data_IF_478503629949
#
_entry.id   IF_478503629949
#
_cell.length_a   1.000
_cell.length_b   1.000
_cell.length_c   1.000
_cell.angle_alpha   90.00
_cell.angle_beta   90.00
_cell.angle_gamma   90.00
#
_symmetry.space_group_name_H-M   'P 1'
#
loop_
_entity.id
_entity.type
_entity.pdbx_description
1 polymer ?
#
# COMPACT_ATOMS: atom_id res chain seq x y z
N UNK A 1 14.29 -25.07 17.67
CA UNK A 1 14.61 -23.15 17.17
C UNK A 1 13.94 -23.29 15.68
N UNK A 2 14.24 -24.46 15.02
CA UNK A 2 13.54 -24.18 13.31
C UNK A 2 11.72 -23.99 13.25
N UNK A 3 11.15 -24.39 14.04
CA UNK A 3 9.87 -25.09 14.27
C UNK A 3 9.20 -23.30 14.45
N UNK A 4 9.57 -22.29 15.36
CA UNK A 4 9.02 -21.04 15.55
C UNK A 4 9.47 -19.81 14.31
N UNK A 5 10.32 -19.49 14.12
CA UNK A 5 10.23 -18.98 12.64
C UNK A 5 9.33 -18.65 11.49
N UNK A 6 9.09 -20.37 11.71
CA UNK A 6 8.28 -21.04 10.78
C UNK A 6 6.57 -20.62 10.59
N UNK A 7 6.46 -20.16 12.26
CA UNK A 7 4.70 -19.87 12.54
C UNK A 7 4.97 -18.25 12.37
N UNK A 8 5.96 -17.50 12.95
CA UNK A 8 5.65 -15.70 12.34
C UNK A 8 5.61 -15.33 11.15
N UNK A 9 6.44 -16.40 10.52
CA UNK A 9 6.72 -15.63 8.84
C UNK A 9 4.77 -15.53 8.47
N UNK A 10 4.45 -17.06 8.29
CA UNK A 10 3.19 -17.34 8.20
C UNK A 10 2.04 -16.75 8.97
N UNK A 11 1.75 -16.34 10.26
CA UNK A 11 0.64 -15.40 10.34
C UNK A 11 1.31 -14.07 9.84
N UNK A 12 2.76 -13.50 9.86
CA UNK A 12 2.43 -11.54 8.47
C UNK A 12 1.96 -12.12 7.67
N UNK A 13 2.14 -13.25 7.07
CA UNK A 13 1.57 -13.35 5.78
C UNK A 13 -0.15 -13.67 5.17
N UNK A 14 -0.84 -14.19 6.65
CA UNK A 14 -2.21 -14.39 6.49
C UNK A 14 -2.46 -12.78 7.24
N UNK A 15 -2.11 -11.85 7.95
CA UNK A 15 -2.40 -10.61 8.22
C UNK A 15 -1.93 -9.51 6.79
N UNK A 16 -1.42 -10.30 5.92
CA UNK A 16 -1.63 -9.58 4.59
C UNK A 16 -2.14 -10.13 3.42
N UNK A 17 -2.60 -11.29 4.00
CA UNK A 17 -3.47 -11.90 2.48
C UNK A 17 -3.77 -11.03 1.18
N UNK A 18 -4.76 -10.20 2.20
CA UNK A 18 -5.06 -9.01 0.67
C UNK A 18 -4.18 -7.91 -0.14
N UNK A 19 -2.70 -8.14 0.52
CA UNK A 19 -1.40 -7.84 -0.40
C UNK A 19 -1.17 -8.85 -1.42
N UNK A 20 -1.74 -9.89 -1.44
CA UNK A 20 -0.96 -11.13 -2.11
C UNK A 20 -0.52 -10.70 -3.22
N UNK A 21 -1.50 -9.86 -4.44
CA UNK A 21 -0.85 -9.51 -5.58
C UNK A 21 0.05 -8.43 -5.29
N UNK A 22 -0.24 -7.48 -4.60
CA UNK A 22 0.94 -6.41 -4.04
C UNK A 22 2.53 -6.71 -4.00
N UNK A 23 2.50 -7.75 -3.21
CA UNK A 23 3.52 -8.95 -2.66
C UNK A 23 4.50 -9.34 -4.20
N UNK A 24 3.44 -9.94 -4.28
CA UNK A 24 3.95 -10.97 -5.82
C UNK A 24 4.80 -10.04 -6.85
N UNK A 25 4.00 -8.83 -7.32
CA UNK A 25 4.48 -7.83 -8.14
C UNK A 25 5.85 -7.10 -7.69
N UNK A 26 5.89 -6.65 -6.42
CA UNK A 26 6.54 -6.06 -5.56
C UNK A 26 8.20 -6.73 -5.29
N UNK A 27 7.81 -8.15 -5.71
CA UNK A 27 8.84 -8.82 -5.53
C UNK A 27 9.34 -9.80 -6.28
N UNK A 28 8.68 -9.62 -7.55
CA UNK A 28 8.91 -10.21 -8.65
C UNK A 28 8.44 -11.95 -8.40
N UNK A 29 7.49 -12.26 -7.89
CA UNK A 29 6.72 -13.89 -7.77
C UNK A 29 6.16 -13.52 -8.54
N UNK A 30 5.34 -15.06 -8.74
CA UNK A 30 4.18 -14.86 -9.00
C UNK A 30 2.39 -14.96 -7.80
N UNK A 31 1.45 -14.93 -8.12
CA UNK A 31 0.59 -14.69 -7.03
C UNK A 31 0.29 -16.45 -6.38
N UNK A 32 0.35 -17.36 -7.28
CA UNK A 32 0.09 -18.40 -6.51
C UNK A 32 1.51 -19.28 -5.98
N UNK A 33 2.58 -18.41 -5.96
CA UNK A 33 3.64 -18.93 -4.88
C UNK A 33 3.36 -17.77 -3.91
N UNK A 34 3.14 -16.96 -4.37
CA UNK A 34 2.79 -15.91 -2.92
C UNK A 34 1.53 -16.64 -1.71
N UNK A 35 0.72 -17.10 -2.86
CA UNK A 35 -0.65 -17.67 -1.96
C UNK A 35 -0.11 -19.30 -1.53
N UNK A 36 0.75 -19.95 -2.14
CA UNK A 36 1.19 -21.34 -1.25
C UNK A 36 1.85 -20.83 -0.01
N UNK A 37 3.30 -20.05 -0.36
CA UNK A 37 3.78 -19.76 0.88
C UNK A 37 2.74 -19.11 2.06
N UNK A 38 1.87 -18.60 1.79
CA UNK A 38 1.29 -18.10 3.05
C UNK A 38 0.33 -18.95 3.60
N UNK A 39 0.14 -19.78 3.03
CA UNK A 39 -1.20 -21.01 3.25
C UNK A 39 -0.25 -22.34 3.58
N UNK A 40 0.71 -22.59 3.43
CA UNK A 40 1.51 -23.24 3.50
C UNK A 40 2.66 -23.15 4.28
N UNK A 41 3.51 -22.37 4.68
CA UNK A 41 4.67 -21.72 4.71
C UNK A 41 5.97 -22.39 4.24
N UNK A 42 5.78 -23.26 3.08
CA UNK A 42 7.24 -23.40 2.29
C UNK A 42 6.93 -22.62 1.44
N UNK A 43 8.46 -22.68 0.96
CA UNK A 43 9.04 -21.62 0.50
C UNK A 43 9.98 -21.56 0.32
N UNK A 44 11.36 -21.11 -0.97
CA UNK A 44 12.73 -20.55 -0.99
C UNK A 44 12.86 -19.51 0.21
N UNK A 45 13.94 -19.71 1.06
CA UNK A 45 15.04 -18.52 2.27
C UNK A 45 14.59 -17.66 1.20
N UNK A 46 15.23 -17.20 0.19
CA UNK A 46 15.79 -15.86 -0.46
C UNK A 46 14.13 -15.23 -0.55
N UNK A 47 13.44 -16.27 -1.38
CA UNK A 47 11.64 -15.32 -1.83
C UNK A 47 10.95 -14.69 -0.24
N UNK A 48 10.92 -16.08 0.66
CA UNK A 48 10.61 -15.53 2.30
C UNK A 48 11.31 -14.04 2.69
N UNK A 49 12.43 -13.86 2.38
CA UNK A 49 13.18 -12.73 2.72
C UNK A 49 12.60 -11.55 1.75
N UNK A 50 12.65 -11.56 0.49
CA UNK A 50 12.49 -10.40 -0.10
C UNK A 50 10.84 -10.21 0.46
N UNK A 51 9.56 -11.12 0.28
CA UNK A 51 8.43 -10.62 1.20
C UNK A 51 8.66 -10.00 2.20
N UNK A 52 9.40 -10.46 3.21
CA UNK A 52 9.40 -9.90 5.09
C UNK A 52 10.33 -8.48 4.12
N UNK A 53 11.12 -8.12 3.32
CA UNK A 53 11.75 -6.65 3.55
C UNK A 53 10.57 -6.29 2.81
N UNK A 54 10.40 -6.35 1.80
CA UNK A 54 8.57 -6.04 1.39
C UNK A 54 7.64 -5.49 2.14
N UNK A 55 7.45 -6.37 3.00
CA UNK A 55 6.41 -5.91 4.09
C UNK A 55 6.85 -4.69 5.16
N UNK A 56 7.95 -4.85 5.57
CA UNK A 56 8.83 -4.44 6.18
C UNK A 56 8.69 -2.56 5.74
N UNK A 57 9.31 -2.52 4.57
CA UNK A 57 9.49 -1.47 4.09
C UNK A 57 8.35 -0.62 3.50
N UNK A 58 7.46 -1.56 3.21
CA UNK A 58 5.75 -0.74 2.97
C UNK A 58 4.98 -0.36 4.25
N UNK A 59 5.50 -0.64 5.40
CA UNK A 59 4.79 -1.01 6.78
C UNK A 59 5.50 0.62 7.20
N UNK A 60 6.96 0.59 6.96
CA UNK A 60 7.87 1.47 7.59
C UNK A 60 7.64 2.60 6.80
N UNK A 61 7.09 3.10 5.34
CA UNK A 61 6.62 3.91 4.46
C UNK A 61 5.61 4.42 5.11
N UNK A 62 4.29 3.63 5.11
CA UNK A 62 3.19 4.23 5.85
C UNK A 62 2.63 4.91 7.41
N UNK A 63 4.02 3.94 8.28
CA UNK A 63 4.16 4.73 9.65
C UNK A 63 5.09 6.17 9.55
N UNK A 64 6.25 5.98 8.62
CA UNK A 64 6.30 7.35 8.68
C UNK A 64 5.95 8.69 7.80
N UNK A 65 4.87 7.94 7.10
CA UNK A 65 3.89 8.92 6.50
C UNK A 65 3.21 9.06 7.39
N UNK A 66 2.01 8.52 8.70
CA UNK A 66 1.67 8.55 9.37
C UNK A 66 2.14 9.95 10.74
N UNK A 67 3.28 9.41 11.13
CA UNK A 67 3.60 10.20 12.00
C UNK A 67 3.52 11.55 11.46
N UNK A 68 4.55 11.87 10.03
CA UNK A 68 4.36 13.15 9.50
C UNK A 68 3.09 14.00 9.41
N UNK A 69 1.66 13.32 9.63
CA UNK A 69 0.52 13.96 8.78
C UNK A 69 -0.17 13.66 10.03
N UNK A 70 -0.14 13.59 11.03
CA UNK A 70 -0.31 13.39 12.77
C UNK A 70 -0.99 14.62 12.75
N UNK A 71 -2.09 15.17 13.46
CA UNK A 71 -2.10 16.56 13.87
C UNK A 71 -2.05 17.34 12.65
N UNK A 72 -1.48 17.31 11.49
CA UNK A 72 -1.79 17.98 10.70
C UNK A 72 -3.22 18.19 9.77
N UNK A 73 -4.04 19.28 9.46
CA UNK A 73 -4.89 19.95 8.83
C UNK A 73 -5.04 19.86 7.58
N UNK A 74 -4.96 18.71 6.58
CA UNK A 74 -5.01 18.31 5.38
C UNK A 74 -6.18 18.77 4.67
N UNK A 75 -6.12 20.11 3.94
CA UNK A 75 -6.92 20.48 2.83
C UNK A 75 -6.10 20.24 0.86
N UNK A 76 -6.24 19.90 0.32
CA UNK A 76 -5.73 18.96 -0.24
C UNK A 76 -6.62 19.70 -1.61
N UNK A 77 -7.62 19.87 -2.15
CA UNK A 77 -8.03 20.36 -2.97
C UNK A 77 -8.75 22.11 -3.01
N UNK A 78 -7.92 22.62 -1.40
CA UNK A 78 -8.58 24.18 -1.14
C UNK A 78 -10.09 24.24 -1.30
N UNK A 79 -10.87 22.92 -1.08
CA UNK A 79 -12.48 23.11 -1.24
C UNK A 79 -13.16 22.30 0.13
N UNK A 80 -13.70 22.73 0.53
CA UNK A 80 -14.29 22.36 1.85
C UNK A 80 -13.56 21.75 2.93
N UNK A 81 -12.65 22.49 3.25
CA UNK A 81 -11.54 22.44 4.16
C UNK A 81 -10.39 20.91 4.75
N UNK A 82 -10.73 20.74 5.71
CA UNK A 82 -10.01 19.44 5.96
C UNK A 82 -10.85 18.15 6.03
N UNK A 83 -10.84 17.75 4.92
CA UNK A 83 -11.94 16.79 4.69
C UNK A 83 -11.40 15.43 5.05
N UNK A 84 -12.26 14.36 5.02
CA UNK A 84 -11.87 13.20 5.08
C UNK A 84 -10.83 12.01 3.74
N UNK A 85 -12.07 13.16 2.65
CA UNK A 85 -11.24 12.66 1.05
C UNK A 85 -9.92 13.06 0.65
N UNK A 86 -9.53 14.55 1.37
CA UNK A 86 -8.17 14.94 1.09
C UNK A 86 -7.08 14.36 1.74
N UNK A 87 -7.16 13.94 3.08
CA UNK A 87 -6.15 12.70 3.66
C UNK A 87 -6.28 11.32 2.46
N UNK A 88 -6.91 10.86 2.05
CA UNK A 88 -7.14 9.75 1.04
C UNK A 88 -6.69 9.85 -0.23
N UNK A 89 -6.44 11.49 -0.96
CA UNK A 89 -5.68 11.97 -1.97
C UNK A 89 -4.71 12.45 -1.83
N UNK A 90 -4.72 13.04 -0.69
CA UNK A 90 -2.82 13.30 -0.31
C UNK A 90 -1.94 12.08 -0.27
N UNK A 91 -2.54 10.54 0.46
CA UNK A 91 -1.82 9.59 0.88
C UNK A 91 -1.14 8.66 -0.49
N UNK A 92 -2.58 8.50 -1.13
CA UNK A 92 -2.35 8.35 -2.48
C UNK A 92 -1.17 9.02 -3.80
N UNK A 93 -1.26 10.14 -3.46
CA UNK A 93 -0.24 10.91 -4.17
C UNK A 93 1.30 10.81 -3.47
N UNK A 94 1.52 10.79 -2.25
CA UNK A 94 2.51 10.85 -1.83
C UNK A 94 3.21 9.50 -1.37
N UNK A 95 2.30 8.25 -0.89
CA UNK A 95 2.64 7.37 -0.44
C UNK A 95 2.45 5.82 -1.44
N UNK A 96 1.34 6.32 -2.28
CA UNK A 96 0.83 5.09 -3.67
C UNK A 96 1.39 5.35 -4.88
N UNK A 97 1.86 6.94 -4.83
CA UNK A 97 2.80 7.85 -6.15
C UNK A 97 1.68 7.56 -7.44
N UNK A 98 0.27 7.76 -7.05
CA UNK A 98 -0.47 7.70 -8.06
C UNK A 98 -1.89 8.75 -7.63
N UNK A 99 -2.21 9.21 -8.64
CA UNK A 99 -3.49 10.06 -8.51
C UNK A 99 -4.84 9.67 -8.88
N UNK A 100 -5.60 9.69 -7.50
CA UNK A 100 -6.48 9.17 -7.96
C UNK A 100 -7.82 10.06 -8.34
N UNK A 101 -8.75 9.40 -8.90
CA UNK A 101 -10.12 9.77 -9.30
C UNK A 101 -10.71 10.85 -8.33
N UNK A 102 -12.01 11.95 -9.17
CA UNK A 102 -12.20 12.61 -7.96
C UNK A 102 -13.42 11.96 -7.29
N UNK A 103 -13.48 11.80 -6.14
CA UNK A 103 -15.02 11.32 -5.06
C UNK A 103 -16.26 11.70 -5.15
N UNK A 104 -15.92 13.09 -5.98
CA UNK A 104 -17.74 13.08 -6.40
C UNK A 104 -18.30 13.56 -4.91
N UNK A 105 -17.55 14.75 -3.71
CA UNK A 105 -17.96 14.91 -3.03
C UNK A 105 -18.71 13.67 -1.40
N UNK A 106 -18.10 12.77 -1.76
CA UNK A 106 -18.27 11.70 -0.47
C UNK A 106 -17.56 10.53 -0.84
N UNK A 107 -17.33 9.73 0.69
CA UNK A 107 -16.68 8.68 0.87
C UNK A 107 -18.09 7.28 0.17
N UNK A 108 -19.21 7.16 0.37
CA UNK A 108 -19.96 6.70 -1.10
C UNK A 108 -19.87 7.01 -1.96
N UNK A 109 -19.90 7.83 -2.59
CA UNK A 109 -19.45 8.00 -3.98
C UNK A 109 -18.18 7.53 -4.47
N UNK A 110 -17.00 7.42 -3.71
CA UNK A 110 -15.57 6.56 -3.64
C UNK A 110 -15.67 5.19 -3.74
N UNK A 111 -16.73 4.91 -2.79
CA UNK A 111 -16.98 3.22 -2.56
C UNK A 111 -17.36 2.65 -3.25
N UNK A 112 -18.87 3.34 -4.18
CA UNK A 112 -19.67 2.57 -5.34
C UNK A 112 -18.60 3.24 -6.45
N UNK A 113 -17.43 4.06 -6.69
CA UNK A 113 -16.71 4.32 -7.77
C UNK A 113 -17.60 4.71 -8.81
N UNK A 114 -18.90 5.66 -8.64
CA UNK A 114 -19.56 5.99 -9.42
C UNK A 114 -18.70 7.23 -10.52
N UNK A 115 -17.66 7.67 -10.36
CA UNK A 115 -17.20 8.68 -10.79
C UNK A 115 -15.59 8.27 -11.16
N UNK A 116 -15.10 7.23 -11.43
CA UNK A 116 -14.24 6.23 -11.28
C UNK A 116 -13.07 6.65 -10.77
N UNK A 117 -13.20 6.98 -9.51
CA UNK A 117 -12.77 7.39 -8.39
C UNK A 117 -10.99 6.64 -8.20
N UNK A 118 -11.34 5.24 -8.14
CA UNK A 118 -10.76 4.13 -8.33
C UNK A 118 -10.81 3.15 -9.23
N UNK A 119 -9.77 3.36 -9.94
CA UNK A 119 -9.85 2.32 -11.40
C UNK A 119 -9.02 0.94 -11.06
N UNK A 120 -9.70 0.07 -11.83
CA UNK A 120 -10.13 -1.68 -11.08
C UNK A 120 -8.89 -2.02 -11.76
N UNK A 121 -8.00 -1.04 -13.09
CA UNK A 121 -6.41 -1.61 -13.33
C UNK A 121 -5.37 -1.83 -12.12
N UNK A 122 -5.97 -0.36 -11.35
CA UNK A 122 -4.64 -0.37 -10.35
C UNK A 122 -5.70 -0.50 -8.53
N UNK A 123 -6.76 -0.91 -8.95
CA UNK A 123 -7.01 -1.08 -7.55
C UNK A 123 -7.85 -2.06 -7.56
N UNK A 124 -7.90 -3.51 -6.38
CA UNK A 124 -8.93 -4.15 -5.42
C UNK A 124 -9.89 -3.77 -4.89
N UNK A 125 -11.19 -3.96 -5.09
CA UNK A 125 -12.08 -4.08 -4.18
C UNK A 125 -12.81 -4.88 -3.43
N UNK A 126 -12.67 -5.12 -1.89
CA UNK A 126 -13.03 -6.04 -0.88
C UNK A 126 -14.16 -5.77 -0.38
N UNK A 127 -15.34 -6.03 -0.43
CA UNK A 127 -16.38 -5.90 0.49
C UNK A 127 -16.65 -7.14 1.43
N UNK A 128 -16.76 -6.35 2.58
CA UNK A 128 -16.38 -6.79 3.93
C UNK A 128 -17.50 -7.70 4.39
N UNK A 129 -17.58 -9.47 4.16
CA UNK A 129 -18.10 -10.09 5.15
C UNK A 129 -18.78 -10.59 6.45
N UNK A 130 -17.62 -10.11 7.18
CA UNK A 130 -17.65 -10.45 8.34
C UNK A 130 -16.97 -12.00 8.57
N UNK A 131 -16.17 -12.20 7.55
CA UNK A 131 -15.97 -13.87 7.65
C UNK A 131 -14.40 -14.29 7.50
N UNK A 132 -14.07 -13.09 8.84
CA UNK A 132 -12.46 -12.87 8.86
C UNK A 132 -11.72 -12.62 8.27
N UNK A 133 -11.75 -11.59 7.52
CA UNK A 133 -11.47 -11.09 6.07
C UNK A 133 -10.74 -9.71 7.22
N UNK A 134 -9.37 -9.46 7.53
CA UNK A 134 -9.01 -8.16 8.00
C UNK A 134 -8.66 -7.62 6.85
N UNK A 135 -8.46 -5.83 7.06
CA UNK A 135 -7.82 -5.45 5.76
C UNK A 135 -6.34 -5.05 6.12
N UNK A 136 -5.72 -5.12 5.34
CA UNK A 136 -4.04 -5.20 5.00
C UNK A 136 -3.79 -3.52 4.97
N UNK A 137 -2.73 -3.18 5.89
CA UNK A 137 -2.20 -2.13 5.99
C UNK A 137 -1.69 -1.28 4.90
N UNK A 138 -2.07 0.05 4.92
CA UNK A 138 -2.31 1.15 3.71
C UNK A 138 -3.67 0.99 2.79
N UNK A 139 -4.62 -0.05 3.00
CA UNK A 139 -5.50 -0.29 2.31
C UNK A 139 -6.66 1.31 2.99
N UNK A 140 -7.63 1.06 1.61
CA UNK A 140 -8.48 2.22 1.72
C UNK A 140 -9.76 2.09 2.32
N UNK A 141 -10.15 2.16 3.77
CA UNK A 141 -11.23 1.90 4.24
C UNK A 141 -12.44 2.19 4.46
N UNK A 142 -13.22 1.96 3.69
CA UNK A 142 -14.79 2.16 3.88
C UNK A 142 -16.19 1.79 4.94
N UNK A 143 -15.87 3.35 5.69
CA UNK A 143 -16.84 2.87 6.84
C UNK A 143 -18.53 3.58 6.64
N UNK A 144 -19.17 3.71 8.03
CA UNK A 144 -20.18 4.33 7.95
C UNK A 144 -21.30 4.93 7.20
N UNK A 145 -21.28 3.83 6.12
CA UNK A 145 -21.99 4.25 5.03
C UNK A 145 -23.41 4.74 5.21
N UNK A 146 -24.08 4.27 6.39
CA UNK A 146 -25.37 4.49 7.08
C UNK A 146 -25.43 5.91 7.23
N UNK A 147 -24.87 6.91 7.30
CA UNK A 147 -24.63 8.38 7.40
C UNK A 147 -24.68 8.76 6.08
N UNK A 148 -25.06 10.18 5.99
CA UNK A 148 -25.40 10.91 4.52
C UNK A 148 -23.80 10.32 4.00
N UNK A 149 -22.79 11.07 4.15
CA UNK A 149 -21.53 10.79 3.26
C UNK A 149 -20.66 9.82 3.27
N UNK A 150 -21.11 8.68 4.47
CA UNK A 150 -20.20 7.81 4.67
C UNK A 150 -19.31 8.31 5.46
N UNK A 151 -17.86 7.34 5.22
CA UNK A 151 -16.19 7.69 5.87
C UNK A 151 -15.33 6.97 5.34
N UNK A 152 -14.22 7.65 5.09
CA UNK A 152 -13.33 6.48 4.54
C UNK A 152 -11.77 7.20 5.42
N UNK A 153 -11.08 6.23 5.36
CA UNK A 153 -9.95 5.97 6.19
C UNK A 153 -8.46 4.84 5.79
N UNK A 154 -7.48 5.30 5.80
CA UNK A 154 -6.29 4.47 5.77
C UNK A 154 -6.28 3.64 7.15
N UNK A 155 -6.11 2.21 6.46
CA UNK A 155 -5.15 1.11 7.31
C UNK A 155 -4.14 1.44 8.26
N UNK A 156 -4.05 1.71 9.31
CA UNK A 156 -2.43 1.26 9.98
C UNK A 156 -2.09 -0.22 10.27
N UNK A 157 -3.33 -0.55 10.91
CA UNK A 157 -2.59 -2.42 11.36
C UNK A 157 -4.34 -2.23 11.81
N UNK A 158 -4.51 -3.61 11.88
CA UNK A 158 -5.34 -4.37 12.13
C UNK A 158 -5.62 -5.55 12.28
N UNK A 159 -6.21 -6.20 13.45
CA UNK A 159 -6.33 -7.55 14.38
C UNK A 159 -7.73 -8.32 13.95
N UNK A 160 -7.80 -9.31 14.37
CA UNK A 160 -9.51 -10.16 14.17
C UNK A 160 -10.58 -8.89 15.36
N UNK A 161 -9.85 -7.69 16.53
CA UNK A 161 -10.40 -7.27 17.21
C UNK A 161 -11.08 -5.74 16.74
N UNK A 162 -9.95 -5.21 16.21
CA UNK A 162 -9.99 -4.00 15.90
C UNK A 162 -8.80 -3.71 14.53
N UNK A 163 -8.99 -2.28 14.36
CA UNK A 163 -8.76 -1.53 13.17
C UNK A 163 -7.91 -0.19 13.97
N UNK A 164 -6.40 -0.24 13.42
CA UNK A 164 -5.86 1.13 14.07
C UNK A 164 -5.99 2.08 12.34
N UNK A 165 -6.93 3.10 12.44
CA UNK A 165 -6.98 4.16 10.95
C UNK A 165 -6.52 5.22 11.54
N UNK A 166 -5.66 5.78 10.34
CA UNK A 166 -5.68 7.22 9.72
C UNK A 166 -6.38 7.93 9.47
N UNK A 167 -7.23 8.98 9.96
CA UNK A 167 -8.22 9.34 9.53
C UNK A 167 -8.35 11.12 9.51
N UNK A 168 -9.27 11.75 8.88
CA UNK A 168 -9.64 13.03 9.07
C UNK A 168 -10.80 13.56 9.00
N UNK A 169 -11.39 14.70 9.79
CA UNK A 169 -12.84 15.23 9.69
C UNK A 169 -13.75 14.01 10.35
N UNK A 170 -13.51 13.94 11.59
CA UNK A 170 -14.43 12.89 12.34
C UNK A 170 -14.55 13.71 14.02
N UNK A 171 -14.42 14.80 13.67
CA UNK A 171 -15.15 15.99 14.83
C UNK A 171 -16.49 16.73 14.56
N UNK A 172 -16.78 17.52 14.44
CA UNK A 172 -18.12 18.12 13.83
C UNK A 172 -18.38 17.75 12.52
N UNK A 173 -17.52 17.07 11.59
CA UNK A 173 -17.53 17.14 10.27
C UNK A 173 -17.78 17.85 9.29
N UNK A 174 -17.59 19.09 9.86
CA UNK A 174 -17.80 20.34 8.81
C UNK A 174 -16.60 21.10 8.18
N UNK A 175 -15.23 19.75 8.27
CA UNK A 175 -14.09 20.33 8.00
C UNK A 175 -13.67 21.03 8.40
N UNK A 176 -13.70 22.08 9.74
CA UNK A 176 -12.84 23.29 10.38
C UNK A 176 -12.87 22.82 11.87
N UNK A 177 -11.81 23.37 12.04
CA UNK A 177 -11.12 23.45 13.23
C UNK A 177 -10.02 22.23 13.36
N UNK A 178 -9.91 22.08 14.65
CA UNK A 178 -8.54 21.43 14.68
C UNK A 178 -8.96 20.08 15.29
N UNK A 179 -10.21 19.64 15.62
CA UNK A 179 -10.98 18.39 16.13
C UNK A 179 -11.02 17.60 14.22
N UNK A 180 -11.47 17.95 13.48
CA UNK A 180 -11.21 17.53 12.22
C UNK A 180 -9.99 17.33 11.38
N UNK A 181 -8.99 18.03 12.47
CA UNK A 181 -7.14 17.32 11.73
C UNK A 181 -7.14 15.98 11.92
N UNK A 182 -5.70 15.55 10.96
CA UNK A 182 -5.60 14.26 10.84
C UNK A 182 -5.07 13.37 12.29
N UNK A 183 -5.86 12.53 12.85
CA UNK A 183 -5.85 11.75 13.94
C UNK A 183 -5.89 10.07 13.45
N UNK A 184 -5.23 9.67 14.59
CA UNK A 184 -5.08 8.16 14.50
C UNK A 184 -6.41 7.63 15.37
N UNK A 185 -6.75 6.84 15.03
CA UNK A 185 -8.37 6.14 15.91
C UNK A 185 -8.35 4.41 15.84
N UNK A 186 -9.13 4.10 16.52
CA UNK A 186 -8.71 2.80 17.19
C UNK A 186 -10.95 2.60 16.52
N UNK A 187 -11.07 1.81 15.48
CA UNK A 187 -12.65 1.46 15.28
C UNK A 187 -12.48 0.28 15.20
N UNK A 188 -13.83 -0.19 15.45
CA UNK A 188 -14.40 -1.30 15.19
C UNK A 188 -14.93 -2.20 13.98
N UNK A 189 -15.03 -3.46 13.51
CA UNK A 189 -15.57 -4.32 12.44
C UNK A 189 -17.00 -3.58 12.01
N UNK A 190 -17.97 -3.35 12.50
CA UNK A 190 -19.57 -2.91 12.89
C UNK A 190 -20.57 -1.95 11.80
N UNK A 191 -18.99 -0.98 11.39
CA UNK A 191 -19.50 0.04 10.30
C UNK A 191 -18.51 -0.40 9.35
N UNK A 192 -17.72 -1.01 9.58
CA UNK A 192 -16.88 -1.43 8.06
C UNK A 192 -17.99 -1.97 6.66
N UNK A 193 -17.51 -1.44 6.07
CA UNK A 193 -18.80 -1.78 4.65
C UNK A 193 -17.57 -2.61 3.91
N UNK A 194 -16.26 -2.16 3.86
CA UNK A 194 -15.08 -2.52 2.83
C UNK A 194 -13.74 -2.29 2.76
N UNK A 195 -12.96 -2.46 1.49
CA UNK A 195 -11.73 -1.29 1.11
C UNK A 195 -11.42 -1.60 0.27
N UNK A 196 -11.16 -0.37 -0.43
CA UNK A 196 -9.68 -0.48 -1.77
C UNK A 196 -8.31 -1.16 -1.23
N UNK A 197 -8.08 -1.82 -2.32
CA UNK A 197 -6.64 -2.12 -2.44
C UNK A 197 -5.51 -1.55 -3.42
N UNK A 198 -4.09 -1.09 -3.49
CA UNK A 198 -3.79 -0.66 -4.32
C UNK A 198 -3.02 -1.97 -5.02
N UNK A 199 -3.39 -2.04 -6.21
CA UNK A 199 -2.09 -3.12 -6.62
C UNK A 199 -0.85 -2.17 -7.33
N UNK A 200 0.50 -2.98 -6.50
CA UNK A 200 1.54 -2.64 -7.68
C UNK A 200 1.85 -2.57 -8.59
N UNK A 201 0.96 -2.23 -9.49
CA UNK A 201 1.93 -2.73 -10.99
C UNK A 201 3.03 -1.59 -11.18
N UNK A 202 4.07 -2.30 -11.24
CA UNK A 202 5.19 -2.02 -11.30
C UNK A 202 5.54 -0.47 -11.94
N UNK A 203 5.38 0.00 -10.47
CA UNK A 203 6.09 1.81 -10.68
C UNK A 203 7.21 1.64 -11.65
N UNK A 204 7.07 2.09 -12.68
CA UNK A 204 8.12 2.15 -13.65
C UNK A 204 9.30 2.85 -12.57
N UNK A 205 9.98 2.93 -11.85
CA UNK A 205 11.14 3.91 -11.41
C UNK A 205 11.61 4.05 -12.63
N UNK A 206 11.52 5.59 -13.13
CA UNK A 206 12.84 6.15 -13.73
C UNK A 206 14.03 5.60 -13.24
N UNK A 207 14.73 4.81 -14.51
CA UNK A 207 15.30 4.10 -14.00
C UNK A 207 16.90 4.80 -13.40
N UNK A 208 17.63 4.42 -12.74
CA UNK A 208 18.30 5.41 -11.97
C UNK A 208 19.77 5.60 -12.98
N UNK A 209 20.07 6.65 -13.22
CA UNK A 209 21.22 6.79 -14.32
C UNK A 209 22.00 5.43 -14.24
N UNK A 210 22.44 4.95 -13.08
CA UNK A 210 23.36 3.53 -13.08
C UNK A 210 22.70 2.70 -13.56
N UNK A 211 21.06 2.69 -13.50
CA UNK A 211 20.21 1.64 -14.35
C UNK A 211 20.30 1.65 -15.73
N UNK A 212 20.44 2.85 -16.18
CA UNK A 212 20.58 3.45 -18.18
C UNK A 212 21.73 2.81 -17.97
N UNK A 213 23.13 3.35 -17.74
CA UNK A 213 23.99 3.16 -18.23
C UNK A 213 24.09 1.55 -18.45
N UNK A 214 23.79 0.84 -17.20
CA UNK A 214 23.68 -0.51 -17.07
C UNK A 214 22.90 -1.23 -18.27
N UNK A 215 21.94 -0.63 -18.57
CA UNK A 215 21.12 -0.96 -20.28
C UNK A 215 21.38 -0.95 -21.39
N UNK A 216 22.28 0.26 -21.62
CA UNK A 216 22.86 0.86 -22.53
C UNK A 216 24.62 -0.16 -22.41
N UNK A 217 25.14 -0.10 -21.52
CA UNK A 217 26.43 -1.69 -21.58
C UNK A 217 25.68 -3.19 -21.93
N UNK A 218 24.46 -3.29 -21.72
CA UNK A 218 23.59 -4.72 -21.88
C UNK A 218 23.30 -4.49 -23.64
N UNK A 219 22.72 -3.58 -24.21
CA UNK A 219 22.44 -3.30 -25.30
C UNK A 219 24.10 -2.83 -26.19
N UNK A 220 25.04 -2.65 -25.89
CA UNK A 220 26.12 -2.22 -26.61
C UNK A 220 26.87 -3.77 -26.48
N UNK A 221 26.36 -4.69 -25.96
CA UNK A 221 26.93 -6.44 -25.71
C UNK A 221 28.04 -6.26 -25.08
N UNK A 222 28.95 -5.01 -24.32
CA UNK A 222 29.70 -4.70 -23.09
C UNK A 222 29.57 -5.65 -21.85
N UNK A 223 28.24 -5.42 -21.63
CA UNK A 223 28.14 -6.40 -20.15
C UNK A 223 28.07 -8.22 -20.11
N UNK A 224 28.93 -8.61 -19.27
CA UNK A 224 29.53 -9.56 -19.13
C UNK A 224 29.04 -10.15 -17.91
N UNK A 225 27.49 -10.07 -17.50
CA UNK A 225 27.18 -10.28 -16.54
C UNK A 225 26.42 -11.38 -15.83
N UNK A 226 27.23 -12.43 -16.34
CA UNK A 226 27.50 -13.46 -15.83
C UNK A 226 28.23 -14.20 -14.83
N UNK A 227 29.37 -13.96 -14.55
CA UNK A 227 30.62 -14.05 -14.18
C UNK A 227 30.89 -12.98 -12.68
N UNK A 228 30.72 -12.96 -11.71
CA UNK A 228 31.48 -12.11 -10.83
C UNK A 228 32.61 -12.41 -10.66
N UNK A 229 33.55 -13.22 -10.84
CA UNK A 229 34.56 -13.62 -10.65
C UNK A 229 35.44 -13.12 -11.57
N UNK A 230 35.08 -12.54 -12.26
CA UNK A 230 35.93 -11.70 -13.67
C UNK A 230 36.07 -10.59 -13.49
N UNK A 231 36.99 -9.70 -13.81
CA UNK A 231 37.10 -8.32 -13.92
C UNK A 231 36.69 -7.64 -15.18
N UNK A 232 35.53 -6.54 -14.52
CA UNK A 232 35.27 -6.18 -15.75
C UNK A 232 36.20 -5.15 -16.49
N UNK A 233 35.95 -5.36 -18.04
CA UNK A 233 36.09 -5.15 -19.03
C UNK A 233 36.63 -3.89 -19.03
N UNK A 234 37.71 -2.87 -20.01
CA UNK A 234 37.94 -1.44 -20.11
C UNK A 234 36.71 -1.12 -20.68
N UNK A 235 35.61 -1.71 -21.32
CA UNK A 235 34.44 -1.06 -22.15
C UNK A 235 33.21 -0.86 -21.27
N UNK A 236 33.45 -1.86 -19.52
CA UNK A 236 32.30 -2.01 -18.69
C UNK A 236 32.57 -0.48 -17.96
N UNK A 237 34.26 -0.36 -17.72
CA UNK A 237 34.41 0.54 -16.87
C UNK A 237 34.42 2.12 -17.64
N UNK A 238 34.62 1.91 -18.87
CA UNK A 238 34.14 3.12 -19.76
C UNK A 238 33.23 4.02 -20.23
N UNK A 239 31.71 3.16 -19.76
CA UNK A 239 30.40 3.25 -20.05
C UNK A 239 30.23 3.53 -18.08
N UNK A 240 30.74 3.09 -17.14
CA UNK A 240 30.41 3.58 -15.41
C UNK A 240 31.44 4.99 -15.07
N UNK A 241 31.67 5.54 -15.69
CA UNK A 241 32.57 6.60 -15.29
C UNK A 241 32.45 8.08 -16.30
#
# INVERSE_FOLDING_TARGET
MKKEKKSIFREKLKENFGLSTMIADGVGLSINSITNISKTGKGNLKNKEKIMKFLILKNMELKEYAKKVEGLCIDFDKEYGHQFVALIRHYAQNVLKFNLGVFGGSAKTGWFNRVNTFDKKFFDKIIFTKNGEIPPAGAILFSKMHTVWGHVSIVLEATADYITVLEQNVGSGDGKGTDDCVKISKINYNEVVGWYIFKNQEIKKEPTEFEKLLEEAKNLGIWNGKNVDKPATRGEVAVMC
#
